data_IF_083611872784
#
_entry.id   IF_083611872784
#
_cell.length_a   1.000
_cell.length_b   1.000
_cell.length_c   1.000
_cell.angle_alpha   90.00
_cell.angle_beta   90.00
_cell.angle_gamma   90.00
#
_symmetry.space_group_name_H-M   'P 1'
#
loop_
_entity.id
_entity.type
_entity.pdbx_description
1 polymer ?
#
# COMPACT_ATOMS: atom_id res chain seq x y z
N UNK A 1 7.72 5.62 -36.38
CA UNK A 1 6.12 4.89 -35.74
C UNK A 1 5.99 4.25 -34.92
N UNK A 2 6.16 4.88 -33.42
CA UNK A 2 5.26 4.36 -32.15
C UNK A 2 4.37 4.30 -32.11
N UNK A 3 3.65 3.03 -31.47
CA UNK A 3 2.31 2.91 -30.99
C UNK A 3 2.07 2.67 -29.68
N UNK A 4 1.58 4.01 -29.28
CA UNK A 4 0.82 4.21 -27.34
C UNK A 4 -0.14 3.35 -27.29
N UNK A 5 -0.58 2.68 -26.33
CA UNK A 5 -1.80 1.69 -26.19
C UNK A 5 -1.90 1.96 -24.45
N UNK A 6 -2.68 3.18 -24.28
CA UNK A 6 -3.29 3.06 -22.51
C UNK A 6 -4.18 2.21 -22.27
N UNK A 7 -4.08 1.53 -21.02
CA UNK A 7 -4.60 0.49 -20.19
C UNK A 7 -4.54 0.58 -18.72
N UNK A 8 -6.11 0.79 -18.69
CA UNK A 8 -6.47 0.95 -17.04
C UNK A 8 -8.03 1.36 -16.98
N UNK A 9 -8.44 1.16 -15.61
CA UNK A 9 -10.19 0.86 -14.92
C UNK A 9 -10.54 2.37 -14.14
N UNK A 10 -11.68 3.15 -15.36
CA UNK A 10 -11.81 4.41 -14.76
C UNK A 10 -12.07 5.10 -13.42
N UNK A 11 -13.10 2.78 -12.88
CA UNK A 11 -13.42 3.16 -11.93
C UNK A 11 -12.62 2.76 -10.38
N UNK A 12 -11.59 2.56 -10.83
CA UNK A 12 -10.15 2.51 -9.99
C UNK A 12 -9.74 3.93 -9.33
N UNK A 13 -8.48 3.87 -8.94
CA UNK A 13 -8.23 4.97 -8.45
C UNK A 13 -7.24 6.01 -9.19
N UNK A 14 -7.80 7.31 -8.90
CA UNK A 14 -7.14 8.14 -10.35
C UNK A 14 -6.14 8.65 -9.13
N UNK A 15 -5.01 9.40 -10.45
CA UNK A 15 -4.16 10.60 -9.95
C UNK A 15 -4.24 10.81 -8.86
N UNK A 16 -3.45 11.10 -8.05
CA UNK A 16 -3.28 11.86 -7.12
C UNK A 16 -3.84 13.56 -7.19
N UNK A 17 -4.50 14.04 -6.92
CA UNK A 17 -5.32 15.45 -7.00
C UNK A 17 -6.16 15.81 -8.09
N UNK A 18 -6.45 14.42 -9.13
CA UNK A 18 -7.54 14.36 -9.81
C UNK A 18 -8.60 13.59 -9.52
N UNK A 19 -9.81 14.15 -9.85
CA UNK A 19 -11.05 13.36 -10.38
C UNK A 19 -11.13 12.51 -11.10
N UNK A 20 -10.26 12.84 -12.26
CA UNK A 20 -10.52 11.40 -13.45
C UNK A 20 -9.07 11.41 -14.07
N UNK A 21 -8.90 9.85 -14.57
CA UNK A 21 -7.66 10.12 -15.40
C UNK A 21 -8.04 10.81 -16.98
N UNK A 22 -7.42 11.58 -17.74
CA UNK A 22 -7.31 12.36 -18.60
C UNK A 22 -7.44 11.61 -19.75
N UNK A 23 -6.48 10.19 -19.82
CA UNK A 23 -6.70 9.17 -20.73
C UNK A 23 -8.02 9.33 -20.57
N UNK A 24 -9.05 8.62 -20.04
CA UNK A 24 -10.11 8.44 -20.30
C UNK A 24 -11.46 9.55 -20.69
N UNK A 25 -10.51 10.58 -20.74
CA UNK A 25 -11.36 11.62 -21.19
C UNK A 25 -11.44 11.83 -22.52
N UNK A 26 -10.39 11.15 -23.42
CA UNK A 26 -9.95 11.50 -25.34
C UNK A 26 -11.38 10.33 -25.88
N UNK A 27 -11.77 11.02 -26.67
CA UNK A 27 -12.23 10.57 -27.21
C UNK A 27 -11.95 10.60 -28.86
N UNK A 28 -11.03 11.17 -29.12
CA UNK A 28 -10.16 10.61 -30.48
C UNK A 28 -9.60 9.59 -30.76
N UNK A 29 -9.54 8.66 -29.73
CA UNK A 29 -8.95 7.54 -29.56
C UNK A 29 -9.95 6.18 -29.41
N UNK A 30 -10.14 5.24 -30.27
CA UNK A 30 -10.53 4.18 -30.39
C UNK A 30 -10.43 3.52 -29.12
N UNK A 31 -11.39 2.93 -28.27
CA UNK A 31 -11.76 2.41 -26.96
C UNK A 31 -12.10 0.79 -26.94
N UNK A 32 -11.62 0.03 -26.12
CA UNK A 32 -12.30 -1.33 -26.19
C UNK A 32 -12.12 -1.55 -24.65
N UNK A 33 -12.95 -2.54 -23.74
CA UNK A 33 -13.40 -2.50 -22.52
C UNK A 33 -13.21 -4.22 -22.44
N UNK A 34 -12.66 -4.55 -21.09
CA UNK A 34 -12.67 -6.14 -21.05
C UNK A 34 -13.63 -6.18 -20.06
N UNK A 35 -14.51 -6.80 -20.23
CA UNK A 35 -15.88 -7.22 -19.21
C UNK A 35 -15.98 -8.18 -18.14
N UNK A 36 -15.10 -9.45 -18.70
CA UNK A 36 -15.01 -10.12 -18.11
C UNK A 36 -13.92 -10.31 -16.78
N UNK A 37 -14.53 -10.68 -15.55
CA UNK A 37 -14.16 -10.63 -14.23
C UNK A 37 -13.17 -11.85 -14.31
N UNK A 38 -11.67 -11.88 -14.14
CA UNK A 38 -10.82 -13.04 -14.05
C UNK A 38 -10.83 -13.73 -12.88
N UNK A 39 -10.06 -12.47 -12.11
CA UNK A 39 -10.14 -12.60 -10.25
C UNK A 39 -10.52 -13.54 -9.46
N UNK A 40 -12.03 -13.26 -9.28
CA UNK A 40 -12.91 -13.86 -8.58
C UNK A 40 -14.18 -14.84 -9.39
N UNK A 41 -14.44 -16.20 -9.27
CA UNK A 41 -15.56 -16.85 -9.90
C UNK A 41 -16.75 -15.94 -9.44
N UNK A 42 -17.94 -16.14 -10.86
CA UNK A 42 -18.63 -15.26 -11.46
C UNK A 42 -19.48 -15.21 -10.03
N UNK A 43 -19.77 -16.27 -9.35
CA UNK A 43 -20.69 -16.58 -8.26
C UNK A 43 -20.15 -15.98 -6.70
N UNK A 44 -18.85 -15.49 -6.88
CA UNK A 44 -17.85 -14.87 -5.66
C UNK A 44 -18.81 -13.53 -5.15
N UNK A 45 -18.96 -13.77 -3.91
CA UNK A 45 -20.67 -12.84 -3.38
C UNK A 45 -19.43 -11.02 -3.36
N UNK A 46 -18.01 -11.24 -3.18
CA UNK A 46 -17.63 -9.68 -3.74
C UNK A 46 -17.64 -9.42 -5.27
N UNK A 47 -18.03 -10.29 -5.86
CA UNK A 47 -18.43 -10.10 -7.50
C UNK A 47 -19.61 -8.99 -7.84
N UNK A 48 -20.70 -9.45 -6.84
CA UNK A 48 -21.69 -8.58 -6.79
C UNK A 48 -21.83 -7.46 -5.77
N UNK A 49 -20.75 -7.11 -5.04
CA UNK A 49 -20.23 -6.47 -4.26
C UNK A 49 -19.57 -5.14 -5.02
N UNK A 50 -18.90 -5.52 -5.53
CA UNK A 50 -17.51 -4.74 -6.36
C UNK A 50 -18.40 -4.09 -7.55
N UNK A 51 -19.56 -4.97 -8.68
CA UNK A 51 -20.55 -4.06 -9.38
C UNK A 51 -21.10 -3.49 -8.89
N UNK A 52 -21.63 -3.19 -7.33
CA UNK A 52 -22.45 -2.53 -7.51
C UNK A 52 -21.45 -1.07 -6.75
N UNK A 53 -20.26 -1.09 -6.55
CA UNK A 53 -19.25 0.11 -6.21
C UNK A 53 -19.32 0.66 -7.64
N UNK A 54 -18.79 -0.23 -9.17
CA UNK A 54 -18.65 0.47 -9.86
C UNK A 54 -20.12 1.11 -10.53
N UNK A 55 -21.28 1.03 -10.16
CA UNK A 55 -22.08 1.46 -10.78
C UNK A 55 -22.55 2.85 -9.66
N UNK A 56 -22.06 2.81 -8.40
CA UNK A 56 -21.72 3.69 -7.79
C UNK A 56 -20.61 5.12 -8.55
N UNK A 57 -19.64 4.33 -8.50
CA UNK A 57 -18.32 5.13 -8.56
C UNK A 57 -19.02 5.87 -10.17
N UNK A 58 -19.24 5.33 -11.10
CA UNK A 58 -20.12 5.74 -12.65
C UNK A 58 -21.09 6.81 -12.23
N UNK A 59 -21.58 6.55 -11.29
CA UNK A 59 -23.33 7.32 -11.38
C UNK A 59 -24.05 6.80 -12.20
N UNK A 60 -24.06 5.58 -12.05
CA UNK A 60 -25.49 4.64 -12.29
C UNK A 60 -26.35 4.38 -11.53
N UNK A 61 -25.52 4.36 -10.38
CA UNK A 61 -26.43 4.00 -9.11
C UNK A 61 -26.42 5.63 -7.92
N UNK A 62 -27.25 6.20 -7.37
CA UNK A 62 -26.98 7.37 -6.44
C UNK A 62 -27.02 6.43 -5.03
N UNK A 63 -26.94 5.38 -4.99
CA UNK A 63 -26.97 4.79 -3.54
C UNK A 63 -25.66 4.52 -2.86
N UNK A 64 -24.92 4.51 -1.88
CA UNK A 64 -23.64 3.77 -1.53
C UNK A 64 -23.73 2.70 -1.19
N UNK A 65 -23.10 1.43 -1.64
CA UNK A 65 -23.08 0.11 -1.62
C UNK A 65 -23.37 -0.37 -0.11
N UNK A 66 -23.87 -1.24 0.40
CA UNK A 66 -23.64 -1.43 1.92
C UNK A 66 -22.99 -3.09 1.93
N UNK A 67 -21.75 -2.83 2.35
CA UNK A 67 -21.08 -3.86 2.61
C UNK A 67 -21.92 -4.64 3.77
N UNK A 68 -22.40 -5.89 2.96
CA UNK A 68 -23.34 -7.09 3.93
C UNK A 68 -22.17 -8.16 4.27
N UNK A 69 -22.42 -9.07 6.00
CA UNK A 69 -21.46 -9.96 6.18
C UNK A 69 -22.04 -11.43 5.36
N UNK A 70 -20.85 -12.14 4.81
CA UNK A 70 -21.03 -13.76 4.82
C UNK A 70 -20.11 -14.34 4.60
N UNK A 71 -20.07 -15.38 4.37
CA UNK A 71 -18.61 -16.31 4.66
C UNK A 71 -17.52 -15.70 4.11
N UNK A 72 -17.83 -14.82 2.97
CA UNK A 72 -16.36 -13.75 2.57
C UNK A 72 -15.99 -12.56 3.29
N UNK A 73 -16.74 -11.95 3.40
CA UNK A 73 -16.89 -11.02 4.00
C UNK A 73 -17.38 -10.92 5.69
N UNK A 74 -16.58 -10.59 6.07
CA UNK A 74 -16.33 -10.47 7.50
C UNK A 74 -16.47 -9.16 8.69
N UNK A 75 -17.00 -8.99 9.14
CA UNK A 75 -17.28 -7.57 10.41
C UNK A 75 -16.65 -7.92 11.55
N UNK A 76 -15.60 -7.44 12.28
CA UNK A 76 -15.13 -7.65 13.66
C UNK A 76 -15.42 -6.61 14.16
N UNK A 77 -15.43 -7.12 15.83
CA UNK A 77 -14.68 -5.40 16.50
C UNK A 77 -13.56 -5.64 16.63
N UNK A 78 -13.23 -4.14 17.11
CA UNK A 78 -11.50 -4.04 16.99
C UNK A 78 -10.38 -4.88 17.64
N UNK A 79 -11.09 -5.77 18.96
CA UNK A 79 -10.19 -6.59 19.44
C UNK A 79 -10.15 -7.64 18.66
N UNK A 80 -11.19 -8.43 18.22
CA UNK A 80 -11.33 -10.13 17.63
C UNK A 80 -10.68 -9.33 16.37
N UNK A 81 -10.25 -8.40 15.67
CA UNK A 81 -9.64 -8.02 14.13
C UNK A 81 -8.64 -8.62 14.69
N UNK A 82 -7.75 -7.55 15.61
CA UNK A 82 -6.25 -7.58 16.04
C UNK A 82 -6.11 -8.87 16.52
N UNK A 83 -7.08 -9.99 16.89
CA UNK A 83 -6.51 -10.74 17.60
C UNK A 83 -6.38 -12.10 16.08
N UNK A 84 -7.02 -11.63 15.55
CA UNK A 84 -7.45 -11.94 13.91
C UNK A 84 -6.25 -11.93 13.01
N UNK A 85 -5.64 -10.90 13.25
CA UNK A 85 -4.54 -10.17 12.71
C UNK A 85 -3.10 -11.01 13.06
N UNK A 86 -2.75 -11.62 14.46
CA UNK A 86 -1.67 -11.71 15.48
C UNK A 86 -1.69 -13.13 14.63
N UNK A 87 -2.86 -13.73 14.65
CA UNK A 87 -3.20 -15.15 14.15
C UNK A 87 -2.62 -15.76 12.73
N UNK A 88 -3.08 -14.57 11.88
CA UNK A 88 -3.10 -14.69 10.57
C UNK A 88 -1.67 -14.10 9.70
N UNK A 89 -1.08 -13.30 11.04
CA UNK A 89 0.62 -13.11 10.79
C UNK A 89 1.61 -13.88 11.57
N UNK A 90 1.57 -14.76 11.25
CA UNK A 90 2.69 -15.57 11.89
C UNK A 90 4.02 -15.92 11.45
N UNK A 91 4.70 -16.38 12.07
CA UNK A 91 6.17 -17.15 11.06
C UNK A 91 6.56 -17.41 10.10
N UNK A 92 5.02 -18.23 9.68
CA UNK A 92 4.39 -18.99 8.18
C UNK A 92 4.09 -17.99 7.23
N UNK A 93 3.87 -16.61 8.12
CA UNK A 93 3.53 -15.79 6.83
C UNK A 93 4.46 -15.49 5.67
N UNK A 94 3.98 -15.21 4.39
CA UNK A 94 5.10 -14.48 3.09
C UNK A 94 3.98 -13.96 2.32
N UNK A 95 4.55 -13.11 1.75
CA UNK A 95 3.94 -11.97 0.78
C UNK A 95 2.69 -12.52 -0.13
N UNK A 96 1.92 -12.13 0.02
CA UNK A 96 0.95 -12.87 -1.44
C UNK A 96 -0.32 -13.01 -0.27
N UNK A 97 0.15 -14.02 1.11
CA UNK A 97 -1.11 -14.50 1.62
C UNK A 97 -2.24 -13.86 2.25
N UNK A 98 -1.80 -12.38 2.79
CA UNK A 98 -2.55 -11.45 3.42
C UNK A 98 -1.64 -10.16 3.59
N UNK A 99 -2.88 -8.68 3.90
CA UNK A 99 -2.29 -7.90 3.71
C UNK A 99 -3.58 -7.04 4.57
N UNK A 100 -2.79 -6.01 5.36
CA UNK A 100 -3.23 -4.94 5.99
C UNK A 100 -3.56 -3.65 5.12
N UNK A 101 -5.00 -3.31 4.36
CA UNK A 101 -5.06 -2.21 3.32
C UNK A 101 -5.77 -0.83 4.45
N UNK A 102 -4.79 -0.33 4.09
CA UNK A 102 -5.37 1.35 4.60
C UNK A 102 -5.46 2.46 3.74
N UNK A 103 -6.00 3.79 3.94
CA UNK A 103 -5.86 4.75 3.47
C UNK A 103 -4.65 5.26 3.54
N UNK A 104 -4.47 6.03 4.70
CA UNK A 104 -3.54 6.90 5.38
C UNK A 104 -1.95 5.93 6.10
N UNK A 105 -1.01 6.34 5.43
CA UNK A 105 0.73 5.82 6.17
C UNK A 105 0.70 5.56 7.47
N UNK A 106 0.21 6.66 8.23
CA UNK A 106 0.15 6.61 9.43
C UNK A 106 -0.42 5.07 10.32
N UNK A 107 -1.70 4.72 9.44
CA UNK A 107 -2.45 3.59 10.08
C UNK A 107 -1.49 2.20 9.37
N UNK A 108 -1.50 2.44 7.89
CA UNK A 108 -0.38 1.52 7.56
C UNK A 108 0.77 1.17 8.62
N UNK A 109 1.80 2.35 9.29
CA UNK A 109 2.64 2.03 9.97
C UNK A 109 2.29 1.44 11.70
N UNK A 110 0.97 2.15 12.09
CA UNK A 110 0.52 1.46 13.27
C UNK A 110 0.70 -0.60 12.97
N UNK A 111 -0.28 -1.02 11.69
CA UNK A 111 -0.60 -2.66 11.98
C UNK A 111 1.27 -3.13 11.36
N UNK A 112 1.82 -2.19 10.09
CA UNK A 112 2.97 -2.60 10.26
C UNK A 112 3.72 -3.07 11.63
N UNK A 113 3.93 -1.67 12.72
CA UNK A 113 4.60 -2.17 13.98
C UNK A 113 4.04 -2.55 14.71
N UNK A 114 2.61 -2.95 14.70
CA UNK A 114 1.93 -4.22 15.58
C UNK A 114 1.95 -5.67 15.17
N UNK A 115 2.23 -6.21 14.07
CA UNK A 115 2.34 -7.25 13.24
C UNK A 115 3.64 -7.40 13.73
N UNK A 116 4.88 -7.00 13.36
CA UNK A 116 6.22 -7.26 13.05
C UNK A 116 6.83 -7.17 14.90
N UNK A 117 6.36 -6.48 15.63
CA UNK A 117 6.80 -6.19 16.99
C UNK A 117 5.87 -8.04 17.49
N UNK A 118 4.98 -8.36 17.10
CA UNK A 118 4.25 -9.70 17.59
C UNK A 118 4.83 -10.67 16.98
N UNK A 119 5.30 -10.64 15.97
CA UNK A 119 6.15 -11.82 15.36
C UNK A 119 7.61 -12.30 15.70
N UNK A 120 8.40 -11.32 15.98
CA UNK A 120 9.80 -10.86 16.35
C UNK A 120 9.88 -10.40 17.48
N UNK A 121 9.26 -10.13 18.46
CA UNK A 121 9.24 -9.97 19.63
C UNK A 121 10.82 -8.45 19.81
N UNK A 122 10.64 -7.77 18.74
CA UNK A 122 11.60 -6.68 18.74
C UNK A 122 11.31 -5.91 17.80
N UNK A 123 11.61 -4.20 17.98
CA UNK A 123 11.34 -3.04 17.47
C UNK A 123 11.78 -2.87 15.64
N UNK A 124 13.52 -3.34 15.70
CA UNK A 124 14.27 -2.95 14.69
C UNK A 124 14.38 -4.29 13.72
N UNK A 125 14.93 -3.69 12.39
CA UNK A 125 15.06 -5.02 11.68
C UNK A 125 16.53 -5.33 11.69
N UNK A 126 16.71 -6.58 11.25
CA UNK A 126 17.65 -7.47 11.66
C UNK A 126 18.19 -8.10 9.68
N UNK A 127 19.04 -8.60 10.57
CA UNK A 127 19.33 -10.02 8.65
C UNK A 127 18.74 -10.54 8.77
N UNK A 128 17.66 -10.78 7.65
CA UNK A 128 16.66 -12.31 7.13
C UNK A 128 15.55 -11.50 7.22
N UNK A 129 15.13 -10.39 7.82
CA UNK A 129 13.85 -9.68 7.78
C UNK A 129 13.48 -9.05 6.13
N UNK A 130 12.60 -9.40 5.71
CA UNK A 130 11.55 -8.74 4.41
C UNK A 130 11.09 -7.63 4.60
N UNK A 131 11.59 -6.09 4.31
CA UNK A 131 11.07 -4.89 4.26
C UNK A 131 10.84 -4.73 2.38
N UNK A 132 10.33 -3.25 2.85
CA UNK A 132 9.53 -2.88 1.38
C UNK A 132 10.19 -1.46 1.65
N UNK A 133 10.71 -1.06 0.62
CA UNK A 133 11.19 0.62 0.54
C UNK A 133 10.06 1.40 0.20
N UNK A 134 9.90 2.46 1.35
CA UNK A 134 8.67 3.67 0.90
C UNK A 134 8.67 4.46 -0.20
N UNK A 135 10.62 4.88 -0.62
CA UNK A 135 10.56 5.77 -1.35
C UNK A 135 11.80 5.25 -2.36
N UNK A 136 11.97 5.91 -3.77
CA UNK A 136 12.70 4.92 -4.28
C UNK A 136 14.30 5.80 -4.10
N UNK A 137 15.39 5.24 -4.01
CA UNK A 137 16.65 5.06 -4.08
C UNK A 137 17.59 5.51 -5.00
N UNK A 138 18.28 6.29 -5.77
CA UNK A 138 19.00 6.36 -6.99
C UNK A 138 18.34 5.77 -8.13
N UNK A 139 18.44 5.24 -8.86
CA UNK A 139 18.08 3.95 -9.92
C UNK A 139 17.92 2.67 -9.62
N UNK A 140 18.18 1.97 -8.50
CA UNK A 140 18.26 0.74 -8.42
C UNK A 140 17.54 0.48 -7.23
N UNK A 141 16.91 0.97 -6.11
CA UNK A 141 16.19 0.70 -5.50
C UNK A 141 14.68 1.29 -5.62
N UNK A 142 13.44 0.79 -6.51
CA UNK A 142 12.32 1.47 -6.35
C UNK A 142 11.56 1.32 -5.52
N UNK A 143 10.62 2.68 -5.71
CA UNK A 143 9.55 2.63 -4.58
C UNK A 143 8.93 1.30 -4.30
N UNK A 144 8.23 0.94 -3.00
CA UNK A 144 7.53 -0.48 -3.08
C UNK A 144 8.10 -2.10 -3.43
N UNK A 145 9.71 -1.71 -3.61
CA UNK A 145 10.31 -2.84 -3.70
C UNK A 145 10.55 -3.17 -2.48
N UNK A 146 10.33 -4.79 -2.68
CA UNK A 146 10.21 -5.95 -1.11
C UNK A 146 12.00 -6.08 -1.32
N UNK A 147 12.69 -6.08 -0.25
CA UNK A 147 14.47 -6.73 -0.45
C UNK A 147 14.43 -7.56 1.04
N UNK A 148 15.13 -8.12 0.88
CA UNK A 148 15.92 -9.38 2.52
C UNK A 148 17.69 -8.09 2.75
N UNK A 149 16.81 -8.06 3.91
CA UNK A 149 18.27 -7.55 4.48
C UNK A 149 19.18 -8.46 5.14
N UNK A 150 20.71 -8.79 4.31
CA UNK A 150 21.64 -9.41 4.44
C UNK A 150 22.78 -9.04 5.75
N UNK A 151 22.88 -7.68 6.07
CA UNK A 151 23.51 -6.99 7.12
C UNK A 151 23.02 -5.75 7.46
N UNK A 152 23.42 -5.11 9.03
CA UNK A 152 22.91 -4.36 9.96
C UNK A 152 24.05 -3.97 10.15
N UNK A 153 24.77 -2.63 10.08
CA UNK A 153 25.55 -1.69 10.91
C UNK A 153 24.90 -0.50 11.14
N UNK A 154 25.39 -0.30 12.39
CA UNK A 154 25.67 1.28 13.16
C UNK A 154 26.19 2.51 12.40
N UNK A 155 25.30 3.34 12.00
CA UNK A 155 26.40 4.05 11.33
C UNK A 155 25.92 5.61 11.32
N UNK A 156 26.37 7.08 10.96
CA UNK A 156 26.07 8.40 10.67
C UNK A 156 26.22 8.66 9.22
N UNK A 157 25.23 9.58 8.92
CA UNK A 157 25.32 10.06 7.58
C UNK A 157 24.65 11.59 7.62
N UNK A 158 25.55 12.38 6.85
CA UNK A 158 25.38 13.48 6.96
C UNK A 158 25.44 14.41 8.17
N UNK A 159 25.38 13.49 9.59
CA UNK A 159 25.10 14.44 11.04
C UNK A 159 24.24 13.45 11.51
N UNK A 160 23.40 12.73 11.24
CA UNK A 160 22.13 11.71 11.52
C UNK A 160 22.62 10.65 11.93
N UNK A 161 22.16 9.61 13.20
CA UNK A 161 22.52 8.68 13.53
C UNK A 161 21.38 7.74 13.00
N UNK A 162 21.68 6.66 12.78
CA UNK A 162 21.10 5.82 11.75
C UNK A 162 21.67 4.65 11.61
N UNK A 163 21.38 3.48 10.95
CA UNK A 163 21.89 2.33 10.33
C UNK A 163 22.11 2.16 8.64
N UNK A 164 23.58 1.48 8.30
CA UNK A 164 23.92 0.90 6.95
C UNK A 164 23.00 -0.33 6.82
N UNK A 165 21.94 -0.22 5.98
CA UNK A 165 21.32 -2.38 5.41
C UNK A 165 22.27 -2.29 4.20
N UNK A 166 22.45 -3.83 4.51
CA UNK A 166 23.11 -3.87 3.04
C UNK A 166 22.05 -5.16 2.86
N UNK A 167 20.68 -4.64 1.68
CA UNK A 167 19.75 -5.71 1.27
C UNK A 167 19.95 -6.21 -0.42
N UNK A 168 19.55 -7.45 -0.88
CA UNK A 168 18.90 -8.25 -1.34
C UNK A 168 18.11 -7.14 -2.27
N UNK A 169 18.36 -7.16 -3.79
CA UNK A 169 17.16 -6.58 -5.01
C UNK A 169 16.66 -7.79 -5.51
N UNK A 170 15.13 -7.19 -5.90
CA UNK A 170 14.80 -8.32 -6.75
C UNK A 170 15.20 -8.89 -7.95
N UNK A 171 16.50 -8.24 -8.27
CA UNK A 171 17.31 -8.67 -9.05
C UNK A 171 18.60 -9.96 -9.05
N UNK A 172 18.53 -9.65 -7.55
CA UNK A 172 19.57 -10.74 -7.03
C UNK A 172 20.84 -10.01 -6.49
N UNK A 173 21.19 -8.71 -7.08
CA UNK A 173 22.12 -8.08 -7.02
C UNK A 173 22.02 -7.46 -5.78
N UNK A 174 22.73 -6.94 -4.93
CA UNK A 174 23.00 -6.19 -3.24
C UNK A 174 23.28 -4.67 -3.63
N UNK A 175 23.02 -4.08 -2.47
CA UNK A 175 23.17 -2.87 -2.82
C UNK A 175 23.36 -2.07 -1.00
N UNK A 176 23.85 -1.10 -0.48
CA UNK A 176 23.72 -0.79 0.65
C UNK A 176 23.08 0.66 0.64
N UNK A 177 21.85 0.97 1.63
CA UNK A 177 21.11 2.01 2.11
C UNK A 177 21.37 2.49 3.73
N UNK A 178 21.35 3.69 3.82
CA UNK A 178 21.32 4.27 5.32
C UNK A 178 19.76 4.65 5.54
N UNK A 179 19.38 4.35 6.63
CA UNK A 179 18.19 4.11 7.14
C UNK A 179 17.96 5.49 8.56
N UNK A 180 18.14 6.45 8.82
CA UNK A 180 18.42 7.19 10.27
C UNK A 180 17.28 6.86 11.05
N UNK A 181 17.78 6.56 12.43
CA UNK A 181 17.08 5.89 13.26
C UNK A 181 15.50 6.99 13.50
N UNK A 182 14.93 8.27 12.86
CA UNK A 182 13.89 8.52 12.96
C UNK A 182 13.63 8.73 11.11
N UNK A 183 12.26 8.37 11.01
CA UNK A 183 12.08 8.69 9.88
C UNK A 183 11.83 9.85 9.79
N UNK A 184 11.64 11.24 10.46
CA UNK A 184 11.01 12.38 10.05
C UNK A 184 12.54 13.00 9.81
N UNK A 185 13.82 12.27 10.35
CA UNK A 185 15.03 12.84 9.85
C UNK A 185 15.02 12.87 7.93
N UNK A 186 14.98 12.18 7.05
CA UNK A 186 14.90 12.46 6.02
C UNK A 186 14.39 13.17 5.25
N UNK A 187 13.25 13.39 5.60
CA UNK A 187 12.25 14.91 5.09
C UNK A 187 13.37 16.22 5.52
N UNK A 188 13.64 15.80 6.91
CA UNK A 188 14.45 17.11 7.42
C UNK A 188 15.70 17.55 6.93
N UNK A 189 16.48 16.49 6.72
CA UNK A 189 17.78 16.81 5.98
C UNK A 189 17.83 16.92 4.63
N UNK A 190 16.46 16.49 4.21
CA UNK A 190 16.54 16.83 2.94
C UNK A 190 16.16 18.28 2.43
N UNK A 191 15.26 18.76 3.38
CA UNK A 191 14.59 20.28 3.14
C UNK A 191 16.16 21.48 3.79
N UNK A 192 16.82 20.50 4.80
CA UNK A 192 17.61 21.63 5.08
C UNK A 192 18.50 21.79 3.82
N UNK A 193 19.25 20.73 3.41
CA UNK A 193 20.12 20.48 2.53
C UNK A 193 19.57 21.57 0.88
N UNK A 194 18.80 21.50 0.61
CA UNK A 194 17.83 22.24 -0.77
C UNK A 194 18.04 23.38 0.27
N UNK A 195 17.58 23.88 1.18
CA UNK A 195 17.45 25.35 1.41
C UNK A 195 18.78 26.06 1.51
N UNK A 196 19.92 24.92 2.14
CA UNK A 196 21.22 25.73 2.00
C UNK A 196 22.08 25.58 0.62
N UNK A 197 21.55 25.11 -0.10
CA UNK A 197 22.15 24.98 -1.57
C UNK A 197 23.21 24.14 -1.38
N UNK A 198 23.22 22.73 -0.81
CA UNK A 198 24.14 21.57 -0.29
C UNK A 198 23.95 20.72 -1.39
N UNK A 199 23.90 20.64 -2.77
CA UNK A 199 23.47 19.76 -4.13
C UNK A 199 24.12 18.40 -3.65
N UNK A 200 25.22 18.38 -3.30
CA UNK A 200 25.98 17.17 -2.72
C UNK A 200 25.24 16.46 -1.81
N UNK A 201 25.07 17.24 -0.69
CA UNK A 201 23.74 16.65 0.39
C UNK A 201 22.69 15.71 -0.21
N UNK A 202 22.08 16.90 -0.59
CA UNK A 202 20.68 16.24 -1.29
C UNK A 202 20.88 15.28 -2.50
N UNK A 203 22.14 14.84 -3.02
CA UNK A 203 22.43 13.71 -3.63
C UNK A 203 22.76 12.90 -3.05
N UNK A 204 23.55 12.38 -1.90
CA UNK A 204 23.89 11.85 -0.93
C UNK A 204 22.57 10.86 -0.49
N UNK A 205 21.29 12.25 -0.45
CA UNK A 205 20.50 11.71 0.56
C UNK A 205 19.30 11.09 -0.59
N UNK A 206 19.62 11.54 -1.84
CA UNK A 206 18.59 10.59 -2.94
C UNK A 206 19.39 9.25 -2.99
N UNK A 207 20.15 9.26 -3.36
CA UNK A 207 20.98 8.10 -3.61
C UNK A 207 21.59 6.78 -2.57
N UNK A 208 21.42 7.00 -1.65
CA UNK A 208 21.93 6.12 -0.11
C UNK A 208 20.98 6.59 0.47
N UNK A 209 19.84 7.12 1.03
CA UNK A 209 19.06 6.90 2.22
C UNK A 209 17.62 6.35 2.04
N UNK A 210 17.34 5.28 2.50
CA UNK A 210 15.92 4.93 2.43
C UNK A 210 14.85 4.98 3.52
N UNK A 211 13.71 4.69 3.28
CA UNK A 211 12.53 4.36 4.34
C UNK A 211 11.95 2.89 4.31
N UNK A 212 12.90 2.31 5.12
CA UNK A 212 12.63 0.73 4.98
C UNK A 212 11.43 0.24 6.02
N UNK A 213 10.64 -0.21 5.56
CA UNK A 213 9.14 -0.74 6.53
C UNK A 213 8.89 -2.36 6.40
N UNK A 214 8.28 -2.72 7.30
CA UNK A 214 7.71 -4.00 7.37
C UNK A 214 6.60 -3.87 6.42
N UNK A 215 5.91 -5.02 5.55
CA UNK A 215 5.53 -6.03 4.48
C UNK A 215 4.17 -5.86 4.81
N UNK A 216 3.54 -6.03 6.10
CA UNK A 216 2.60 -6.66 6.19
C UNK A 216 1.37 -5.74 6.34
N UNK A 217 1.37 -4.10 6.01
CA UNK A 217 0.05 -3.23 5.87
C UNK A 217 0.35 -2.31 4.45
N UNK A 218 0.23 -1.84 3.86
CA UNK A 218 0.02 -0.73 2.89
C UNK A 218 -0.94 -0.04 2.24
N UNK A 219 -0.64 1.28 1.69
CA UNK A 219 -2.25 1.75 1.36
C UNK A 219 -2.53 1.03 0.43
N UNK A 220 -3.85 1.53 -0.14
CA UNK A 220 -4.68 1.11 -1.20
C UNK A 220 -4.26 1.56 -2.40
N UNK A 221 -3.72 2.54 -2.10
CA UNK A 221 -2.90 2.96 -3.82
C UNK A 221 -1.85 2.42 -3.97
N UNK A 222 -0.95 1.83 -2.95
CA UNK A 222 0.61 0.63 -3.39
C UNK A 222 0.04 -0.48 -3.60
N UNK A 223 -1.64 -0.85 -3.39
CA UNK A 223 -1.66 -2.58 -3.63
C UNK A 223 -2.15 -2.44 -4.62
N UNK A 224 -2.54 -1.46 -5.58
CA UNK A 224 -3.18 -1.68 -6.92
C UNK A 224 -2.44 -2.11 -7.48
N UNK A 225 -2.87 -3.39 -8.45
CA UNK A 225 -2.05 -4.20 -8.96
C UNK A 225 -1.66 -5.32 -8.52
N UNK A 226 -1.82 -5.48 -7.00
CA UNK A 226 -1.56 -6.48 -6.54
C UNK A 226 -2.52 -7.79 -5.70
N UNK A 227 -2.80 -8.70 -5.52
CA UNK A 227 -3.61 -9.98 -5.41
C UNK A 227 -3.07 -10.51 -3.90
N UNK A 228 -4.24 -10.59 -3.29
CA UNK A 228 -3.66 -11.28 -1.80
C UNK A 228 -4.57 -12.56 -1.52
N UNK A 229 -5.04 -13.45 -0.77
CA UNK A 229 -5.67 -14.62 -0.27
C UNK A 229 -6.73 -13.81 0.51
N UNK A 230 -6.05 -13.43 1.55
CA UNK A 230 -7.01 -12.40 2.36
C UNK A 230 -6.81 -10.98 2.71
N UNK A 231 -7.50 -9.90 2.70
CA UNK A 231 -7.59 -8.37 2.87
C UNK A 231 -7.97 -8.42 4.35
N UNK A 232 -7.20 -7.40 5.41
CA UNK A 232 -7.69 -6.61 6.45
C UNK A 232 -8.08 -4.90 5.89
N UNK A 233 -9.17 -4.58 6.62
CA UNK A 233 -9.58 -3.49 6.15
C UNK A 233 -9.83 -2.74 7.64
N UNK A 234 -9.65 -1.57 8.43
CA UNK A 234 -9.56 -0.98 9.60
C UNK A 234 -10.66 0.13 8.72
N UNK A 235 -12.09 0.15 8.72
CA UNK A 235 -12.61 1.47 8.18
C UNK A 235 -12.94 2.83 9.16
N UNK A 236 -12.36 2.51 10.07
CA UNK A 236 -11.97 3.74 11.06
C UNK A 236 -10.75 4.87 10.24
N UNK A 237 -10.70 4.06 9.77
CA UNK A 237 -9.16 5.18 9.05
C UNK A 237 -10.03 6.32 7.65
N UNK A 238 -10.64 5.72 6.97
CA UNK A 238 -11.74 5.67 5.84
C UNK A 238 -12.66 7.11 6.30
N UNK A 239 -13.25 7.05 7.33
CA UNK A 239 -14.22 7.71 7.89
C UNK A 239 -13.97 9.33 7.44
N UNK A 240 -12.93 10.13 7.03
CA UNK A 240 -13.17 11.09 6.85
C UNK A 240 -13.42 11.43 5.44
N UNK A 241 -13.85 10.63 5.02
CA UNK A 241 -13.93 10.64 3.44
C UNK A 241 -15.22 10.29 3.50
N UNK A 242 -15.95 10.07 4.32
CA UNK A 242 -17.77 9.70 4.31
C UNK A 242 -18.45 10.92 3.54
N UNK A 243 -17.47 11.88 4.66
CA UNK A 243 -18.87 13.47 3.90
C UNK A 243 -17.64 14.42 2.84
N UNK A 244 -16.22 13.89 3.18
CA UNK A 244 -15.60 14.81 1.84
C UNK A 244 -15.51 14.41 0.93
N UNK A 245 -15.54 13.36 0.39
CA UNK A 245 -15.59 12.55 -1.06
C UNK A 245 -16.22 11.59 -1.22
N UNK A 246 -17.04 11.11 -0.85
CA UNK A 246 -18.00 9.94 -0.58
C UNK A 246 -17.46 8.76 -1.87
N UNK A 247 -17.15 9.28 -3.46
CA UNK A 247 -16.84 9.12 -4.82
C UNK A 247 -15.06 8.21 -4.31
N UNK A 248 -14.46 8.96 -3.74
CA UNK A 248 -13.06 8.92 -3.28
C UNK A 248 -13.08 7.53 -2.41
N UNK A 249 -13.55 7.60 -1.36
CA UNK A 249 -14.18 6.56 -0.52
C UNK A 249 -14.46 5.16 -1.30
N UNK A 250 -15.46 5.54 -2.03
CA UNK A 250 -15.81 4.10 -2.97
C UNK A 250 -15.19 3.58 -3.65
N UNK A 251 -13.99 4.14 -4.76
CA UNK A 251 -13.20 3.87 -5.26
C UNK A 251 -12.25 3.00 -4.38
N UNK A 252 -11.70 3.96 -3.14
CA UNK A 252 -10.59 2.83 -2.39
C UNK A 252 -11.18 1.57 -1.82
N UNK A 253 -12.28 1.39 -1.40
CA UNK A 253 -13.19 0.25 -0.61
C UNK A 253 -13.22 -0.67 -1.99
N UNK A 254 -13.59 0.30 -3.13
CA UNK A 254 -13.97 -0.67 -4.44
C UNK A 254 -12.49 -1.74 -4.85
N UNK A 255 -11.24 -0.71 -4.76
CA UNK A 255 -10.21 -1.02 -5.01
C UNK A 255 -9.37 -2.19 -4.29
N UNK A 256 -9.60 -2.16 -2.51
CA UNK A 256 -9.08 -2.54 -1.81
C UNK A 256 -10.10 -3.72 -1.41
N UNK A 257 -10.99 -3.98 -1.48
CA UNK A 257 -11.88 -5.88 -1.56
C UNK A 257 -11.31 -6.75 -2.95
N UNK A 258 -11.61 -5.84 -4.14
CA UNK A 258 -11.08 -6.54 -5.27
C UNK A 258 -9.48 -6.58 -5.42
N UNK A 259 -8.66 -6.54 -4.35
CA UNK A 259 -7.39 -7.63 -3.82
C UNK A 259 -7.32 -8.80 -3.43
N UNK A 260 -8.47 -9.02 -2.52
CA UNK A 260 -8.62 -10.08 -1.29
C UNK A 260 -8.96 -11.57 -3.10
N UNK A 261 -8.44 -12.37 -3.12
CA UNK A 261 -9.16 -13.27 -3.73
C UNK A 261 -10.28 -14.72 -3.34
N UNK A 262 -10.37 -14.72 -1.48
CA UNK A 262 -10.84 -15.48 -0.72
C UNK A 262 -11.98 -15.10 0.09
N UNK A 263 -11.17 -13.69 1.20
CA UNK A 263 -11.70 -12.92 1.93
C UNK A 263 -11.44 -11.49 2.47
N UNK A 264 -12.72 -10.91 3.14
CA UNK A 264 -12.36 -9.50 2.98
C UNK A 264 -12.76 -9.03 4.55
N UNK A 265 -11.68 -8.87 5.28
CA UNK A 265 -12.24 -8.91 7.09
C UNK A 265 -12.52 -7.19 7.39
N UNK A 266 -13.07 -7.01 8.09
CA UNK A 266 -13.72 -5.53 8.21
C UNK A 266 -13.59 -5.14 9.54
N UNK A 267 -12.74 -4.22 10.16
CA UNK A 267 -13.45 -3.43 11.60
C UNK A 267 -14.01 -2.05 11.29
N UNK A 268 -14.20 -1.56 12.76
CA UNK A 268 -14.87 -0.23 12.66
C UNK A 268 -16.61 -0.30 11.86
N UNK A 269 -16.67 1.15 11.59
CA UNK A 269 -17.63 1.46 10.78
C UNK A 269 -17.18 2.96 10.32
N UNK A 270 -17.84 3.44 9.32
CA UNK A 270 -18.18 4.55 8.25
C UNK A 270 -19.27 6.11 8.86
N UNK A 271 -19.66 5.50 10.16
CA UNK A 271 -20.55 6.33 11.11
C UNK A 271 -19.79 7.25 12.44
#
# INVERSE_FOLDING_TARGET
>A
NSKVIFMGDPTQLTPVGLNHSPVFKQTQYSSYALTETVRQAKEHPLTALLSEFRAYISGASPKFPKVATCNFIQWVDANTFEQMLLKEFDSSWHTGMSKVLAWRNKTVGKYNSLIFQNINQRTEFTQGDIVTNNHAVGLYLKTDAEVEILKVKAASSLGYSGHYYTVELPSGNTTKVFVPNKITDYTRAKNKAIKEGQTKDVQIIMDEWADLRATYASTVNKAQGSTYDKVFIDLTDFKPLVHKDPIQLARLLYVAMSRAKTHCIFTGDLC
#
